data_IF_674387758982
#
_entry.id   IF_674387758982
#
_cell.length_a   1.000
_cell.length_b   1.000
_cell.length_c   1.000
_cell.angle_alpha   90.00
_cell.angle_beta   90.00
_cell.angle_gamma   90.00
#
_symmetry.space_group_name_H-M   'P 1'
#
loop_
_entity.id
_entity.type
_entity.pdbx_description
1 polymer ?
#
# COMPACT_ATOMS: atom_id res chain seq x y z
N UNK A 1 2.56 -17.40 -10.29
CA UNK A 1 1.64 -17.01 -11.07
C UNK A 1 0.01 -17.21 -10.62
N UNK A 2 -0.72 -16.13 -10.28
CA UNK A 2 -1.67 -16.16 -9.65
C UNK A 2 -2.69 -16.27 -10.39
N UNK A 3 -3.68 -17.12 -11.00
CA UNK A 3 -4.40 -17.31 -11.72
C UNK A 3 -5.99 -16.52 -11.33
N UNK A 4 -6.56 -15.66 -12.23
CA UNK A 4 -7.52 -14.75 -11.63
C UNK A 4 -9.23 -15.58 -12.34
N UNK A 5 -9.60 -15.92 -10.43
CA UNK A 5 -10.94 -16.31 -11.45
C UNK A 5 -12.24 -15.81 -11.59
N UNK A 6 -13.13 -16.12 -12.80
CA UNK A 6 -14.04 -15.47 -12.51
C UNK A 6 -15.33 -15.82 -11.48
N UNK A 7 -15.88 -15.02 -11.34
CA UNK A 7 -17.22 -15.35 -10.38
C UNK A 7 -18.37 -13.94 -10.78
N UNK A 8 -19.38 -14.56 -10.75
CA UNK A 8 -20.84 -13.68 -10.49
C UNK A 8 -21.90 -13.77 -9.18
N UNK A 9 -22.42 -12.19 -9.31
CA UNK A 9 -23.46 -12.58 -7.97
C UNK A 9 -24.88 -13.03 -8.00
N UNK A 10 -24.76 -14.12 -7.81
CA UNK A 10 -26.68 -14.71 -7.13
C UNK A 10 -27.11 -14.18 -6.22
N UNK A 11 -28.58 -13.91 -6.17
CA UNK A 11 -29.07 -13.15 -4.74
C UNK A 11 -27.99 -12.62 -3.64
N UNK A 12 -27.17 -12.03 -3.78
CA UNK A 12 -26.04 -11.44 -2.75
C UNK A 12 -25.18 -12.73 -2.47
N UNK A 13 -24.89 -13.64 -3.28
CA UNK A 13 -23.82 -14.38 -3.02
C UNK A 13 -22.65 -14.87 -4.14
N UNK A 14 -21.56 -14.46 -3.87
CA UNK A 14 -20.38 -14.81 -4.78
C UNK A 14 -20.62 -16.05 -5.28
N UNK A 15 -20.71 -16.56 -7.04
CA UNK A 15 -20.56 -17.90 -7.42
C UNK A 15 -19.56 -17.98 -8.17
N UNK A 16 -18.98 -18.84 -7.85
CA UNK A 16 -17.27 -18.88 -8.46
C UNK A 16 -17.99 -19.72 -9.83
N UNK A 17 -17.10 -19.36 -10.73
CA UNK A 17 -17.37 -19.99 -12.12
C UNK A 17 -16.41 -21.04 -12.96
N UNK A 18 -15.31 -20.95 -12.37
CA UNK A 18 -13.74 -22.05 -12.56
C UNK A 18 -14.39 -23.26 -11.67
N UNK A 19 -14.22 -24.34 -12.70
CA UNK A 19 -14.47 -25.77 -12.23
C UNK A 19 -13.17 -26.29 -11.92
N UNK A 20 -12.11 -25.59 -11.71
CA UNK A 20 -10.77 -25.98 -11.86
C UNK A 20 -10.33 -26.12 -10.61
N UNK A 21 -10.86 -24.73 -9.50
CA UNK A 21 -10.68 -24.98 -7.83
C UNK A 21 -11.20 -26.02 -7.09
N UNK A 22 -10.88 -27.63 -7.32
CA UNK A 22 -11.39 -28.38 -6.37
C UNK A 22 -11.50 -27.88 -5.04
N UNK A 23 -12.14 -27.13 -4.51
CA UNK A 23 -12.47 -26.65 -3.15
C UNK A 23 -13.49 -27.40 -2.80
N UNK A 24 -13.34 -28.01 -1.54
CA UNK A 24 -14.56 -29.27 -1.34
C UNK A 24 -15.82 -27.88 -0.69
N UNK A 25 -17.06 -28.89 -0.78
CA UNK A 25 -18.08 -27.95 -0.23
C UNK A 25 -18.18 -27.19 1.26
N UNK A 26 -18.20 -26.10 1.30
CA UNK A 26 -17.79 -25.21 2.73
C UNK A 26 -16.66 -24.80 2.72
N UNK A 27 -15.52 -24.85 1.73
CA UNK A 27 -14.19 -24.48 2.04
C UNK A 27 -14.20 -22.89 2.25
N UNK A 28 -14.07 -22.43 2.98
CA UNK A 28 -13.77 -21.04 3.51
C UNK A 28 -12.78 -20.13 2.79
N UNK A 29 -12.73 -19.06 1.69
CA UNK A 29 -11.44 -18.16 0.81
C UNK A 29 -11.94 -17.06 1.91
N UNK A 30 -10.98 -16.45 1.40
CA UNK A 30 -10.54 -14.82 1.94
C UNK A 30 -10.82 -14.43 0.31
N UNK A 31 -11.87 -13.37 0.32
CA UNK A 31 -11.96 -12.41 -0.70
C UNK A 31 -11.41 -11.34 -0.37
N UNK A 32 -10.42 -10.80 -1.05
CA UNK A 32 -9.61 -9.59 -0.93
C UNK A 32 -9.82 -8.38 -2.10
N UNK A 33 -10.72 -7.78 -1.78
CA UNK A 33 -10.75 -6.67 -2.90
C UNK A 33 -9.66 -6.12 -3.83
N UNK A 34 -9.21 -6.66 -4.71
CA UNK A 34 -8.16 -5.71 -5.27
C UNK A 34 -8.45 -4.56 -6.14
N UNK A 35 -8.34 -3.40 -5.42
CA UNK A 35 -8.21 -2.08 -5.48
C UNK A 35 -7.45 -2.06 -6.88
N UNK A 36 -8.00 -2.11 -8.38
CA UNK A 36 -6.84 -1.64 -9.63
C UNK A 36 -6.12 -0.29 -8.99
N UNK A 37 -6.46 0.61 -8.53
CA UNK A 37 -5.76 1.86 -8.15
C UNK A 37 -4.21 1.04 -7.61
N UNK A 38 -4.07 -0.38 -7.89
CA UNK A 38 -2.79 -0.52 -7.01
C UNK A 38 -1.63 0.11 -7.72
N UNK A 39 -0.84 0.75 -6.72
CA UNK A 39 0.84 1.19 -7.49
C UNK A 39 1.05 0.39 -8.09
N UNK A 40 1.49 0.63 -9.55
CA UNK A 40 2.42 -0.01 -10.34
C UNK A 40 3.74 -0.94 -9.81
N UNK A 41 4.50 -1.48 -10.87
CA UNK A 41 5.21 -2.38 -9.74
C UNK A 41 6.59 -1.59 -9.64
N UNK A 42 7.00 -1.00 -10.39
CA UNK A 42 7.91 0.09 -10.36
C UNK A 42 7.75 1.37 -9.52
N UNK A 43 6.64 1.79 -9.76
CA UNK A 43 6.37 2.80 -8.59
C UNK A 43 6.37 2.19 -6.75
N UNK A 44 5.83 0.90 -6.93
CA UNK A 44 6.14 0.38 -5.28
C UNK A 44 7.50 -0.29 -5.39
N UNK A 45 8.40 -0.30 -5.88
CA UNK A 45 9.56 -0.39 -5.98
C UNK A 45 10.65 0.65 -5.49
N UNK A 46 10.18 1.57 -5.68
CA UNK A 46 10.69 3.22 -5.90
C UNK A 46 10.31 3.16 -3.95
N UNK A 47 8.84 2.85 -3.82
CA UNK A 47 8.50 3.43 -2.33
C UNK A 47 9.45 2.43 -1.15
N UNK A 48 9.43 1.01 -1.79
CA UNK A 48 10.28 0.27 -0.51
C UNK A 48 11.45 0.66 -0.65
N UNK A 49 12.54 0.58 -1.46
CA UNK A 49 13.64 1.66 -1.58
C UNK A 49 13.68 2.71 -0.61
N UNK A 50 13.08 3.76 -0.96
CA UNK A 50 12.72 4.94 -0.17
C UNK A 50 12.59 4.79 1.21
N UNK A 51 11.55 3.46 1.66
CA UNK A 51 11.29 2.96 3.01
C UNK A 51 12.67 2.85 3.76
N UNK A 52 13.47 1.18 2.97
CA UNK A 52 14.83 1.21 3.61
C UNK A 52 15.52 2.06 3.86
N UNK A 53 16.09 2.94 2.67
CA UNK A 53 17.02 4.61 2.88
C UNK A 53 16.45 5.07 3.96
N UNK A 54 15.29 5.54 4.46
CA UNK A 54 14.52 6.04 5.58
C UNK A 54 15.05 5.00 6.84
N UNK A 55 14.65 3.88 6.67
CA UNK A 55 15.60 3.17 8.15
C UNK A 55 16.79 3.50 8.33
N UNK A 56 17.23 3.34 7.50
CA UNK A 56 19.52 3.21 7.47
C UNK A 56 19.46 5.19 8.05
N UNK A 57 18.88 6.21 7.47
CA UNK A 57 18.69 7.37 8.07
C UNK A 57 18.53 7.16 9.63
N UNK A 58 17.51 6.52 10.16
CA UNK A 58 16.82 6.95 11.17
C UNK A 58 18.22 6.18 12.31
N UNK A 59 18.58 5.04 11.74
CA UNK A 59 19.89 4.58 12.77
C UNK A 59 21.35 5.28 13.08
N UNK A 60 21.04 6.18 11.66
CA UNK A 60 22.62 7.09 11.48
C UNK A 60 22.40 7.85 12.18
N UNK A 61 20.81 8.30 12.78
CA UNK A 61 20.80 9.70 13.52
C UNK A 61 20.78 10.73 12.66
N UNK A 62 20.33 10.75 11.32
CA UNK A 62 20.03 11.55 10.11
C UNK A 62 18.41 11.60 9.86
N UNK A 63 18.17 12.47 10.84
CA UNK A 63 16.47 12.73 11.16
C UNK A 63 16.30 14.26 11.66
N UNK A 64 15.53 14.57 11.33
CA UNK A 64 15.43 15.70 12.33
C UNK A 64 13.74 15.77 13.49
N UNK A 65 13.59 16.78 14.38
CA UNK A 65 12.24 16.39 14.88
C UNK A 65 11.15 16.77 14.31
N UNK A 66 9.86 16.35 13.51
CA UNK A 66 8.84 17.19 12.78
C UNK A 66 8.28 18.42 13.61
N UNK A 67 8.79 18.45 14.95
CA UNK A 67 8.16 19.95 15.65
C UNK A 67 8.89 20.54 15.16
N UNK A 68 10.37 20.22 15.54
CA UNK A 68 11.40 21.37 15.28
C UNK A 68 11.83 21.56 13.84
N UNK A 69 11.56 21.00 12.88
CA UNK A 69 11.14 21.37 11.42
C UNK A 69 10.04 22.14 11.46
N UNK A 70 9.12 22.10 11.95
CA UNK A 70 7.75 22.55 11.22
C UNK A 70 8.45 24.42 11.76
N UNK A 71 8.63 24.47 13.43
CA UNK A 71 8.92 25.80 13.93
C UNK A 71 10.09 26.33 12.59
N UNK A 72 11.27 25.82 12.36
CA UNK A 72 12.19 26.35 12.10
C UNK A 72 11.60 26.60 10.42
N UNK A 73 10.84 26.24 9.56
CA UNK A 73 10.17 26.28 7.99
C UNK A 73 8.97 27.77 8.49
N UNK A 74 8.49 27.75 9.32
CA UNK A 74 7.46 29.23 9.98
C UNK A 74 8.32 30.43 10.11
N UNK A 75 9.43 29.70 10.93
CA UNK A 75 10.54 30.89 11.11
C UNK A 75 11.30 31.52 9.45
N UNK A 76 11.88 30.82 9.26
CA UNK A 76 12.10 31.47 7.56
C UNK A 76 10.93 31.81 6.86
N UNK A 77 9.71 31.51 6.56
CA UNK A 77 8.80 32.04 6.25
C UNK A 77 8.81 33.44 6.56
N UNK A 78 8.81 33.80 7.49
CA UNK A 78 8.49 34.95 8.33
C UNK A 78 9.34 35.88 8.13
N UNK A 79 11.21 35.63 8.27
CA UNK A 79 12.26 36.32 7.70
C UNK A 79 12.07 36.21 6.50
N UNK A 80 11.65 36.29 5.90
CA UNK A 80 11.35 35.80 4.34
C UNK A 80 10.39 37.43 3.61
N UNK A 81 9.41 37.94 4.86
CA UNK A 81 8.49 38.41 4.18
C UNK A 81 8.54 39.40 5.24
N UNK A 82 9.47 40.37 6.24
CA UNK A 82 9.98 41.44 6.02
C UNK A 82 11.13 42.39 5.74
#
# INVERSE_FOLDING_TARGET
MTRPLKAHVVDGRLVLDDPSTALPEGAEVELVLVDNRSMGSQARARLIQAIEEAEEDIERGDYVDALEFADELLAKREAASR
#
